data_IF_404498515393
#
_entry.id   IF_404498515393
#
_cell.length_a   1.000
_cell.length_b   1.000
_cell.length_c   1.000
_cell.angle_alpha   90.00
_cell.angle_beta   90.00
_cell.angle_gamma   90.00
#
_symmetry.space_group_name_H-M   'P 1'
#
loop_
_entity.id
_entity.type
_entity.pdbx_description
1 polymer ?
#
# COMPACT_ATOMS: atom_id res chain seq x y z
N UNK A 1 -17.99 -31.91 45.73
CA UNK A 1 -18.74 -31.06 44.68
C UNK A 1 -17.98 -30.12 44.41
N UNK A 2 -17.04 -28.95 45.30
CA UNK A 2 -16.33 -28.08 44.83
C UNK A 2 -14.99 -28.23 44.18
N UNK A 3 -14.26 -29.80 44.35
CA UNK A 3 -12.73 -29.97 44.01
C UNK A 3 -13.20 -30.43 42.44
N UNK A 4 -14.24 -30.99 41.46
CA UNK A 4 -14.65 -31.39 40.89
C UNK A 4 -14.95 -30.39 39.56
N UNK A 5 -15.71 -29.13 40.23
CA UNK A 5 -15.55 -27.90 39.58
C UNK A 5 -14.08 -27.16 39.56
N UNK A 6 -13.14 -26.96 40.49
CA UNK A 6 -11.77 -26.86 40.22
C UNK A 6 -10.89 -27.56 39.08
N UNK A 7 -10.80 -28.82 39.12
CA UNK A 7 -10.48 -29.40 38.22
C UNK A 7 -10.57 -29.42 37.06
N UNK A 8 -12.00 -29.28 36.99
CA UNK A 8 -12.69 -28.86 35.32
C UNK A 8 -12.25 -27.42 34.87
N UNK A 9 -12.25 -26.73 35.92
CA UNK A 9 -11.73 -25.40 34.65
C UNK A 9 -10.70 -25.06 34.87
N UNK A 10 -9.76 -25.74 35.60
CA UNK A 10 -8.53 -25.85 35.29
C UNK A 10 -7.84 -26.80 34.16
N UNK A 11 -8.74 -27.77 33.52
CA UNK A 11 -8.54 -28.32 32.20
C UNK A 11 -8.85 -27.49 30.76
N UNK A 12 -9.89 -26.81 30.86
CA UNK A 12 -10.23 -25.90 29.93
C UNK A 12 -9.81 -24.79 29.65
N UNK A 13 -8.39 -23.99 30.97
CA UNK A 13 -7.86 -23.09 30.53
C UNK A 13 -6.55 -23.75 30.15
N UNK A 14 -6.06 -24.95 30.74
CA UNK A 14 -4.66 -25.39 29.39
C UNK A 14 -4.87 -25.85 28.32
N UNK A 15 -6.14 -26.23 27.92
CA UNK A 15 -6.43 -26.45 26.11
C UNK A 15 -6.38 -25.19 25.63
N UNK A 16 -6.76 -24.12 25.86
CA UNK A 16 -7.09 -23.19 25.30
C UNK A 16 -5.84 -22.51 24.58
N UNK A 17 -4.44 -22.76 24.61
CA UNK A 17 -3.16 -22.03 24.58
C UNK A 17 -2.51 -22.84 23.30
N UNK A 18 -3.08 -24.25 22.89
CA UNK A 18 -2.78 -24.77 21.58
C UNK A 18 -3.40 -24.27 20.63
N UNK A 19 -4.18 -23.05 20.26
CA UNK A 19 -4.69 -22.74 18.83
C UNK A 19 -3.23 -22.23 17.98
N UNK A 20 -3.45 -22.98 16.78
CA UNK A 20 -2.90 -22.74 15.83
C UNK A 20 -2.99 -21.18 14.62
N UNK A 21 -2.56 -20.37 14.84
CA UNK A 21 -3.02 -19.11 14.23
C UNK A 21 -2.91 -19.56 12.64
N UNK A 22 -3.93 -20.14 12.19
CA UNK A 22 -3.40 -20.37 10.39
C UNK A 22 -3.62 -19.28 10.22
N UNK A 23 -2.59 -18.57 9.79
CA UNK A 23 -3.03 -17.62 9.26
C UNK A 23 -3.09 -18.42 7.45
N UNK A 24 -4.38 -17.86 6.97
CA UNK A 24 -5.68 -18.05 5.55
C UNK A 24 -3.89 -17.96 4.49
N UNK A 25 -3.57 -18.96 4.17
CA UNK A 25 -2.77 -18.50 3.11
C UNK A 25 -3.64 -19.19 1.35
N UNK A 26 -4.80 -18.43 1.14
CA UNK A 26 -5.48 -18.40 0.48
C UNK A 26 -4.69 -18.21 -0.75
N UNK A 27 -5.19 -19.37 -1.71
CA UNK A 27 -4.43 -19.83 -2.92
C UNK A 27 -4.91 -18.37 -3.69
N UNK A 28 -4.14 -17.58 -4.28
CA UNK A 28 -5.22 -16.69 -5.38
C UNK A 28 -6.19 -17.12 -6.19
N UNK A 29 -7.63 -17.17 -5.79
CA UNK A 29 -8.62 -17.42 -6.44
C UNK A 29 -8.19 -17.21 -7.70
N UNK A 30 -7.81 -17.54 -8.78
CA UNK A 30 -8.26 -16.76 -10.08
C UNK A 30 -9.43 -15.55 -10.35
N UNK A 31 -9.19 -14.17 -9.79
CA UNK A 31 -10.06 -13.49 -10.10
C UNK A 31 -10.02 -13.36 -11.76
N UNK A 32 -11.28 -12.98 -12.09
CA UNK A 32 -11.13 -12.88 -13.45
C UNK A 32 -10.43 -11.10 -13.24
N UNK A 33 -9.21 -10.94 -14.42
CA UNK A 33 -8.60 -9.82 -14.39
C UNK A 33 -9.40 -8.61 -14.25
N UNK A 34 -9.63 -8.21 -13.10
CA UNK A 34 -10.01 -7.01 -12.59
C UNK A 34 -8.61 -5.84 -13.02
N UNK A 35 -8.41 -5.27 -13.70
CA UNK A 35 -7.50 -4.63 -14.40
C UNK A 35 -7.03 -3.71 -13.23
N UNK A 36 -6.20 -3.99 -12.12
CA UNK A 36 -5.50 -3.39 -10.68
C UNK A 36 -4.88 -2.49 -11.63
N UNK A 37 -4.90 -1.07 -11.30
CA UNK A 37 -4.52 0.08 -12.08
C UNK A 37 -2.93 -0.13 -11.43
N UNK A 38 -1.84 -0.79 -12.49
CA UNK A 38 -0.42 -0.61 -12.16
C UNK A 38 0.01 0.16 -11.37
N UNK A 39 0.20 -0.29 -10.27
CA UNK A 39 1.00 0.81 -8.98
C UNK A 39 2.89 0.89 -10.10
N UNK A 40 2.69 1.31 -10.48
CA UNK A 40 4.19 2.42 -10.77
C UNK A 40 4.75 2.70 -10.19
N UNK A 41 5.40 1.96 -8.97
CA UNK A 41 6.35 2.66 -8.40
C UNK A 41 7.62 3.74 -8.86
N UNK A 42 7.69 4.69 -7.96
CA UNK A 42 8.49 6.05 -9.08
C UNK A 42 9.41 5.28 -9.49
N UNK A 43 10.32 5.30 -10.96
CA UNK A 43 11.10 5.11 -11.74
C UNK A 43 12.19 5.82 -11.16
N UNK A 44 13.50 5.35 -10.89
CA UNK A 44 14.76 6.30 -10.18
C UNK A 44 14.94 7.40 -11.25
N UNK A 45 15.28 8.14 -10.54
CA UNK A 45 14.75 9.83 -11.30
C UNK A 45 16.37 9.87 -11.94
N UNK A 46 16.83 9.10 -12.45
CA UNK A 46 17.93 9.34 -13.60
C UNK A 46 18.02 9.85 -14.93
N UNK A 47 16.54 10.33 -15.28
CA UNK A 47 16.06 10.79 -16.21
C UNK A 47 15.32 12.22 -15.57
N UNK A 48 15.19 13.34 -17.22
CA UNK A 48 14.72 14.97 -16.88
C UNK A 48 13.49 14.46 -16.19
N UNK A 49 12.93 15.22 -15.37
CA UNK A 49 11.83 15.47 -14.88
C UNK A 49 10.35 15.77 -15.50
N UNK A 50 10.73 15.65 -17.35
CA UNK A 50 9.71 15.41 -18.10
C UNK A 50 9.19 14.78 -18.70
N UNK A 51 9.98 13.41 -18.66
CA UNK A 51 10.00 11.98 -19.10
C UNK A 51 9.58 11.09 -18.00
N UNK A 52 9.13 11.70 -17.03
CA UNK A 52 8.39 10.93 -15.81
C UNK A 52 7.49 11.48 -15.72
N UNK A 53 6.65 10.21 -16.10
CA UNK A 53 4.71 10.29 -16.52
C UNK A 53 3.81 10.68 -15.19
N UNK A 54 4.98 10.12 -14.01
CA UNK A 54 4.14 10.44 -12.69
C UNK A 54 4.51 11.57 -11.60
N UNK A 55 5.33 12.56 -12.85
CA UNK A 55 5.65 14.01 -11.94
C UNK A 55 4.54 14.65 -11.61
N UNK A 56 4.54 14.84 -10.42
CA UNK A 56 3.22 15.55 -9.61
C UNK A 56 3.15 17.30 -9.94
N UNK A 57 4.17 17.83 -10.41
CA UNK A 57 3.81 19.05 -11.08
C UNK A 57 4.49 19.09 -12.56
N UNK A 58 4.46 20.66 -13.11
CA UNK A 58 5.52 21.23 -14.00
C UNK A 58 6.51 22.11 -13.80
N UNK A 59 7.20 22.11 -12.31
CA UNK A 59 7.62 23.15 -12.14
C UNK A 59 9.53 22.22 -12.85
N UNK A 60 10.25 22.96 -13.38
CA UNK A 60 11.01 22.74 -14.28
C UNK A 60 10.72 21.75 -15.40
N UNK A 61 9.34 21.47 -15.96
CA UNK A 61 9.22 21.09 -17.12
C UNK A 61 8.89 22.39 -18.41
N UNK A 62 9.11 22.47 -19.49
CA UNK A 62 9.65 23.28 -20.48
C UNK A 62 8.15 23.18 -20.91
N UNK A 63 7.34 23.86 -21.29
CA UNK A 63 5.76 24.44 -21.90
C UNK A 63 5.82 23.43 -22.81
N UNK A 64 6.28 23.26 -23.90
CA UNK A 64 5.80 22.20 -25.14
C UNK A 64 5.94 20.88 -24.29
N UNK A 65 7.06 20.27 -23.46
CA UNK A 65 6.78 19.15 -23.09
C UNK A 65 6.06 18.67 -21.22
N UNK A 66 4.85 19.78 -21.64
CA UNK A 66 4.09 19.16 -20.06
C UNK A 66 2.88 18.20 -20.51
N UNK A 67 2.71 18.10 -21.40
CA UNK A 67 1.87 17.42 -22.30
C UNK A 67 0.06 17.67 -22.06
N UNK A 68 -0.62 16.67 -22.49
CA UNK A 68 -2.15 17.42 -22.12
C UNK A 68 -2.50 17.22 -20.65
N UNK A 69 -2.11 16.42 -19.89
CA UNK A 69 -2.73 16.38 -18.24
C UNK A 69 -2.24 18.02 -17.87
N UNK A 70 -3.11 18.55 -17.24
CA UNK A 70 -3.12 20.27 -16.66
C UNK A 70 -2.32 19.36 -14.98
N UNK A 71 -0.76 20.10 -14.94
CA UNK A 71 -0.42 19.84 -13.67
C UNK A 71 -0.47 21.31 -13.05
N UNK A 72 0.17 21.61 -11.39
CA UNK A 72 0.39 23.04 -10.87
C UNK A 72 2.02 22.92 -11.70
N UNK A 73 1.94 24.28 -11.94
CA UNK A 73 3.19 24.90 -12.83
C UNK A 73 4.56 25.78 -11.48
N UNK A 74 3.47 25.86 -10.28
CA UNK A 74 4.67 26.46 -9.08
C UNK A 74 5.51 25.44 -8.53
N UNK A 75 6.71 25.82 -8.33
CA UNK A 75 7.60 25.28 -7.28
C UNK A 75 7.68 25.77 -6.04
N UNK A 76 7.66 24.69 -4.97
CA UNK A 76 6.92 24.66 -3.69
C UNK A 76 7.89 25.61 -2.68
N UNK A 77 9.44 25.78 -3.50
CA UNK A 77 9.96 27.12 -2.81
C UNK A 77 10.75 27.71 -3.82
N UNK A 78 9.69 28.40 -4.69
CA UNK A 78 9.83 29.43 -5.42
C UNK A 78 9.55 30.30 -4.28
N UNK A 79 10.31 31.87 -3.73
CA UNK A 79 9.86 32.99 -3.45
C UNK A 79 8.92 33.69 -3.54
N UNK A 80 7.43 33.34 -3.34
CA UNK A 80 6.82 34.24 -3.36
C UNK A 80 6.87 35.80 -4.02
N UNK A 81 6.60 36.04 -4.99
CA UNK A 81 6.32 37.80 -5.06
C UNK A 81 5.97 38.92 -5.47
#
# INVERSE_FOLDING_TARGET
MSDICRTMLGCVVALGLIAPVSAQNRAPVPSAEAIQPRVLTGKERLGRKWTDEQRIDNCNVPPDKRGTKPRPSACPHAPSS
#
